data_IF_069023171672
#
_entry.id   IF_069023171672
#
_cell.length_a   1.000
_cell.length_b   1.000
_cell.length_c   1.000
_cell.angle_alpha   90.00
_cell.angle_beta   90.00
_cell.angle_gamma   90.00
#
_symmetry.space_group_name_H-M   'P 1'
#
loop_
_entity.id
_entity.type
_entity.pdbx_description
1 polymer ?
#
# COMPACT_ATOMS: atom_id res chain seq x y z
N UNK A 1 3.00 34.61 -10.41
CA UNK A 1 1.25 34.41 -11.03
C UNK A 1 1.42 32.26 -11.40
N UNK A 2 1.10 31.96 -10.31
CA UNK A 2 0.26 30.62 -10.95
C UNK A 2 -0.86 30.63 -9.53
N UNK A 3 -1.90 31.11 -10.17
CA UNK A 3 -3.35 30.99 -10.08
C UNK A 3 -3.98 29.81 -11.55
N UNK A 4 -4.60 28.88 -10.83
CA UNK A 4 -5.71 27.81 -11.60
C UNK A 4 -4.53 26.20 -11.70
N UNK A 5 -5.50 25.48 -10.61
CA UNK A 5 -4.96 24.17 -10.63
C UNK A 5 -5.99 23.46 -9.95
N UNK A 6 -6.59 22.50 -11.14
CA UNK A 6 -8.29 22.28 -10.40
C UNK A 6 -7.86 20.89 -9.73
N UNK A 7 -8.45 20.61 -9.00
CA UNK A 7 -8.85 18.96 -7.96
C UNK A 7 -8.53 17.87 -8.79
N UNK A 8 -6.88 17.84 -8.65
CA UNK A 8 -6.56 16.02 -8.69
C UNK A 8 -6.04 16.13 -7.42
N UNK A 9 -6.42 14.84 -6.99
CA UNK A 9 -5.69 14.57 -5.57
C UNK A 9 -4.64 13.36 -6.44
N UNK A 10 -3.59 13.62 -6.62
CA UNK A 10 -2.50 12.83 -7.32
C UNK A 10 -1.98 12.96 -5.69
N UNK A 11 -1.91 11.50 -4.74
CA UNK A 11 -0.75 10.61 -3.94
C UNK A 11 0.00 10.38 -4.36
N UNK A 12 1.36 11.49 -3.82
CA UNK A 12 2.46 10.06 -3.92
C UNK A 12 2.72 9.87 -3.28
N UNK A 13 2.04 8.39 -3.37
CA UNK A 13 2.89 7.31 -2.20
C UNK A 13 4.19 7.37 -2.65
N UNK A 14 5.07 7.78 -2.18
CA UNK A 14 6.37 7.31 -2.21
C UNK A 14 7.17 6.91 -1.15
N UNK A 15 7.39 5.66 -1.53
CA UNK A 15 8.32 4.60 -0.73
C UNK A 15 8.46 3.24 -1.66
N UNK A 16 9.44 2.91 -1.68
CA UNK A 16 9.98 1.52 -1.95
C UNK A 16 11.81 1.48 -1.64
N UNK A 17 11.83 1.33 0.04
CA UNK A 17 13.11 1.14 0.41
C UNK A 17 13.80 -0.05 0.04
N UNK A 18 14.54 -0.60 -0.88
CA UNK A 18 14.79 -2.37 -0.88
C UNK A 18 16.15 -2.62 -0.88
N UNK A 19 16.90 -3.06 -0.73
CA UNK A 19 18.38 -3.61 -0.80
C UNK A 19 18.24 -4.79 -1.52
N UNK A 20 19.43 -5.25 -2.27
CA UNK A 20 19.69 -6.25 -3.35
C UNK A 20 20.53 -7.25 -2.76
N UNK A 21 19.24 -8.57 -2.87
CA UNK A 21 19.85 -9.83 -2.14
C UNK A 21 20.84 -10.65 -2.91
N UNK A 22 22.33 -10.69 -2.44
CA UNK A 22 22.59 -11.70 -2.92
C UNK A 22 22.73 -13.31 -2.03
N UNK A 23 21.78 -14.47 -3.03
CA UNK A 23 21.46 -15.58 -2.89
C UNK A 23 22.73 -16.73 -3.08
N UNK A 24 22.74 -17.59 -2.03
CA UNK A 24 22.91 -19.28 -2.18
C UNK A 24 22.33 -19.87 -1.29
N UNK A 25 21.52 -20.96 -1.72
CA UNK A 25 20.84 -22.33 -1.49
C UNK A 25 21.29 -23.32 -0.59
N UNK A 26 21.26 -24.59 -0.36
CA UNK A 26 19.43 -25.17 -0.52
C UNK A 26 18.58 -25.76 0.32
N UNK A 27 17.67 -26.29 0.62
CA UNK A 27 16.23 -26.40 1.39
C UNK A 27 16.51 -28.12 2.20
N UNK A 28 16.20 -28.36 3.21
CA UNK A 28 15.56 -29.65 3.68
C UNK A 28 13.93 -29.81 3.78
N UNK A 29 13.73 -30.92 2.94
CA UNK A 29 12.08 -32.31 3.02
C UNK A 29 11.80 -32.55 4.40
N UNK A 30 10.62 -32.64 4.73
CA UNK A 30 9.88 -33.73 6.23
C UNK A 30 8.45 -33.79 5.12
N UNK A 31 8.13 -34.98 4.82
CA UNK A 31 6.74 -35.49 4.56
C UNK A 31 5.78 -35.53 5.73
N UNK A 32 4.16 -35.75 5.26
CA UNK A 32 3.23 -37.15 5.56
C UNK A 32 2.54 -35.97 7.00
N UNK A 33 1.13 -36.18 7.14
CA UNK A 33 0.37 -37.47 6.70
C UNK A 33 -0.86 -36.94 6.69
N UNK A 34 -2.33 -37.43 5.86
CA UNK A 34 -3.26 -37.22 5.24
C UNK A 34 -3.85 -38.21 6.56
N UNK A 35 -4.89 -37.10 7.36
CA UNK A 35 -6.04 -37.59 7.44
C UNK A 35 -7.82 -36.66 7.18
N UNK A 36 -8.63 -37.56 6.60
CA UNK A 36 -9.98 -37.07 6.32
C UNK A 36 -11.14 -37.37 7.71
N UNK A 37 -11.92 -36.33 7.72
CA UNK A 37 -13.16 -35.86 8.06
C UNK A 37 -13.71 -34.77 7.92
N UNK A 38 -14.92 -34.67 7.65
CA UNK A 38 -16.37 -33.85 7.17
C UNK A 38 -17.25 -34.28 7.16
N UNK A 39 -18.39 -34.04 7.56
CA UNK A 39 -18.69 -32.72 8.18
C UNK A 39 -19.76 -32.48 9.64
N UNK A 40 -19.93 -31.06 10.42
CA UNK A 40 -21.36 -30.79 10.97
C UNK A 40 -21.06 -29.08 11.38
N UNK A 41 -22.13 -28.55 11.17
CA UNK A 41 -22.93 -27.58 11.65
C UNK A 41 -21.94 -25.76 11.45
N UNK A 42 -22.43 -25.08 10.54
CA UNK A 42 -22.04 -23.62 10.65
C UNK A 42 -22.39 -22.99 12.13
N UNK A 43 -21.41 -21.90 12.55
CA UNK A 43 -21.70 -21.18 13.50
C UNK A 43 -22.98 -20.19 13.13
N UNK A 44 -23.70 -20.17 14.47
CA UNK A 44 -24.63 -18.88 14.40
C UNK A 44 -24.02 -17.79 14.38
N UNK A 45 -24.83 -16.75 14.17
CA UNK A 45 -24.69 -15.25 13.99
C UNK A 45 -25.22 -14.55 15.09
N UNK A 46 -24.18 -14.56 16.55
CA UNK A 46 -24.37 -13.88 17.45
C UNK A 46 -24.28 -12.43 17.31
N UNK A 47 -25.44 -11.85 16.84
CA UNK A 47 -25.50 -10.31 17.18
C UNK A 47 -25.67 -9.77 18.60
N UNK A 48 -24.68 -9.47 18.90
CA UNK A 48 -24.42 -8.26 20.50
C UNK A 48 -24.37 -7.32 20.02
N UNK A 49 -25.43 -6.09 20.30
CA UNK A 49 -25.45 -4.51 20.03
C UNK A 49 -25.00 -4.42 21.68
N UNK A 50 -23.81 -3.34 21.32
CA UNK A 50 -23.50 -2.15 22.77
C UNK A 50 -23.24 -1.15 21.65
N UNK A 51 -24.51 -0.21 21.59
CA UNK A 51 -24.14 1.20 20.91
C UNK A 51 -22.95 2.06 21.86
N UNK A 52 -22.09 2.80 21.24
CA UNK A 52 -21.24 3.61 21.16
C UNK A 52 -21.09 4.46 19.66
N UNK A 53 -21.74 5.66 19.15
CA UNK A 53 -21.83 5.99 18.42
C UNK A 53 -20.74 6.71 17.59
N UNK A 54 -19.38 5.72 18.13
CA UNK A 54 -18.14 5.70 17.66
C UNK A 54 -18.15 5.20 16.27
N UNK A 55 -18.45 5.97 15.05
CA UNK A 55 -18.40 5.46 13.53
C UNK A 55 -17.71 3.62 13.36
N UNK A 56 -18.57 2.79 13.95
CA UNK A 56 -17.82 1.40 13.49
C UNK A 56 -17.38 1.11 12.12
N UNK A 57 -16.41 1.41 11.68
CA UNK A 57 -15.26 1.16 10.38
C UNK A 57 -15.78 -0.14 10.34
N UNK A 58 -16.50 -0.67 9.35
CA UNK A 58 -16.46 -2.18 8.45
C UNK A 58 -14.92 -2.52 9.02
N UNK A 59 -14.65 -4.28 9.28
CA UNK A 59 -13.32 -4.45 9.33
C UNK A 59 -12.50 -4.29 7.85
N UNK A 60 -11.45 -4.44 7.73
CA UNK A 60 -10.85 -4.00 6.28
C UNK A 60 -11.06 -5.26 5.78
N UNK A 61 -11.49 -6.04 4.55
CA UNK A 61 -11.21 -7.27 3.43
C UNK A 61 -9.77 -7.42 3.77
N UNK A 62 -9.27 -8.94 3.85
CA UNK A 62 -8.16 -8.93 3.80
C UNK A 62 -7.24 -8.65 1.88
N UNK A 63 -6.43 -8.63 2.03
CA UNK A 63 -5.81 -8.02 0.64
C UNK A 63 -6.41 -9.05 -0.69
N UNK A 64 -6.79 -8.81 -1.55
CA UNK A 64 -6.59 -9.83 -2.64
C UNK A 64 -5.85 -9.59 -3.84
N UNK A 65 -5.09 -9.94 -4.42
CA UNK A 65 -4.52 -8.89 -5.72
C UNK A 65 -5.07 -8.91 -7.01
N UNK A 66 -6.64 -9.90 -7.25
CA UNK A 66 -7.06 -9.47 -8.51
C UNK A 66 -8.15 -8.32 -8.00
N UNK A 67 -8.17 -7.93 -7.43
CA UNK A 67 -9.33 -7.31 -6.65
C UNK A 67 -8.12 -5.46 -6.64
N UNK A 68 -7.33 -5.57 -5.71
CA UNK A 68 -6.57 -4.57 -5.49
C UNK A 68 -5.24 -4.30 -5.89
N UNK A 69 -4.97 -4.86 -6.77
CA UNK A 69 -3.47 -4.46 -8.35
C UNK A 69 -4.18 -4.65 -9.15
N UNK A 70 -3.77 -3.45 -9.82
CA UNK A 70 -3.86 -2.93 -11.73
C UNK A 70 -2.33 -2.22 -12.06
N UNK A 71 -1.39 -3.25 -11.76
CA UNK A 71 0.06 -3.13 -12.62
C UNK A 71 -0.32 -2.81 -14.00
N UNK A 72 0.15 -1.62 -14.35
CA UNK A 72 0.59 -1.10 -15.28
C UNK A 72 1.87 -0.82 -15.67
N UNK A 73 2.90 -1.31 -16.42
CA UNK A 73 4.05 -1.09 -16.00
C UNK A 73 4.42 0.28 -16.79
N UNK A 74 5.87 0.77 -16.41
CA UNK A 74 6.25 1.96 -16.49
C UNK A 74 6.38 2.52 -18.51
N UNK A 75 6.12 3.23 -18.72
CA UNK A 75 6.54 3.75 -20.21
C UNK A 75 7.73 3.50 -20.33
N UNK A 76 8.66 3.89 -19.79
CA UNK A 76 10.19 4.35 -19.46
C UNK A 76 10.57 4.36 -18.35
N UNK A 77 11.88 3.71 -18.17
CA UNK A 77 13.10 3.57 -17.13
C UNK A 77 14.47 4.71 -17.74
N UNK A 78 14.90 5.39 -16.72
CA UNK A 78 15.81 6.04 -16.65
C UNK A 78 16.82 6.01 -16.03
N UNK A 79 18.25 5.61 -16.63
CA UNK A 79 19.44 5.07 -16.29
C UNK A 79 20.20 6.03 -15.47
N UNK A 80 21.51 6.21 -14.83
CA UNK A 80 22.05 7.09 -14.42
C UNK A 80 23.01 7.32 -15.32
N UNK A 81 23.58 6.00 -16.29
CA UNK A 81 24.36 6.76 -17.51
C UNK A 81 23.69 8.29 -18.57
N UNK A 82 22.01 7.87 -18.70
CA UNK A 82 21.99 8.61 -19.64
C UNK A 82 21.79 10.13 -18.89
N UNK A 83 21.61 10.29 -17.47
CA UNK A 83 21.38 11.79 -17.12
C UNK A 83 23.06 11.88 -16.62
N UNK A 84 24.06 11.49 -17.07
CA UNK A 84 25.38 11.65 -16.84
C UNK A 84 25.90 11.76 -15.38
N UNK A 85 25.17 10.73 -14.18
CA UNK A 85 25.42 10.53 -13.24
C UNK A 85 26.14 9.02 -13.07
N UNK A 86 26.99 9.49 -12.00
CA UNK A 86 27.76 7.96 -11.64
C UNK A 86 26.60 6.68 -11.04
N UNK A 87 27.27 5.54 -11.41
CA UNK A 87 26.68 4.54 -11.60
C UNK A 87 26.60 3.68 -10.03
N UNK A 88 25.93 3.53 -9.16
CA UNK A 88 26.06 3.44 -7.73
C UNK A 88 26.72 1.60 -7.31
N UNK A 89 27.76 1.35 -6.62
CA UNK A 89 28.33 0.37 -6.75
C UNK A 89 27.60 -0.62 -6.04
N UNK A 90 27.12 -2.07 -6.64
CA UNK A 90 26.78 -2.79 -6.62
C UNK A 90 24.94 -2.42 -6.81
N UNK A 91 24.49 -1.55 -7.55
CA UNK A 91 23.36 -1.11 -8.29
C UNK A 91 23.24 -1.34 -9.53
N UNK A 92 21.97 -2.28 -10.12
CA UNK A 92 22.02 -1.30 -11.58
C UNK A 92 21.94 -0.66 -12.20
N UNK A 93 22.22 -0.25 -13.49
CA UNK A 93 22.19 1.44 -14.18
C UNK A 93 20.81 1.77 -14.24
N UNK A 94 19.92 1.72 -13.26
CA UNK A 94 18.39 2.65 -13.24
C UNK A 94 18.85 3.43 -12.20
N UNK A 95 18.14 4.44 -12.27
CA UNK A 95 17.70 5.78 -11.82
C UNK A 95 16.23 6.27 -11.11
N UNK A 96 15.23 6.26 -12.10
CA UNK A 96 13.91 6.07 -11.77
C UNK A 96 13.38 5.54 -13.03
N UNK A 97 11.91 5.32 -12.82
CA UNK A 97 11.09 5.14 -13.36
C UNK A 97 9.53 6.11 -13.92
N UNK A 98 9.36 6.46 -15.41
CA UNK A 98 8.02 7.02 -14.88
C UNK A 98 7.00 6.87 -14.38
N UNK A 99 5.95 7.85 -13.78
CA UNK A 99 4.89 7.20 -12.51
C UNK A 99 4.11 6.44 -13.73
N UNK A 100 4.02 5.25 -12.62
CA UNK A 100 2.96 3.40 -13.31
C UNK A 100 2.35 3.62 -11.83
N UNK A 101 0.78 3.01 -12.49
CA UNK A 101 0.11 2.37 -12.03
C UNK A 101 0.40 0.98 -10.99
N UNK A 102 0.08 0.91 -10.01
CA UNK A 102 0.37 -0.32 -9.23
C UNK A 102 -1.02 -1.04 -8.30
N UNK A 103 -1.12 -0.16 -7.71
CA UNK A 103 -2.68 -0.19 -7.25
C UNK A 103 -4.00 0.07 -7.90
N UNK A 104 -5.11 -1.17 -8.05
CA UNK A 104 -6.20 -0.72 -8.70
C UNK A 104 -6.78 0.72 -7.68
N UNK A 105 -7.83 1.10 -8.03
CA UNK A 105 -9.12 2.34 -7.62
C UNK A 105 -9.20 1.77 -6.14
N UNK A 106 -10.14 0.68 -5.76
CA UNK A 106 -10.40 -0.18 -4.47
C UNK A 106 -8.94 -0.40 -3.56
N UNK A 107 -7.73 -0.76 -4.22
CA UNK A 107 -6.60 -1.27 -4.07
C UNK A 107 -6.20 0.02 -2.96
N UNK A 108 -6.36 1.22 -3.76
CA UNK A 108 -5.80 2.74 -3.12
C UNK A 108 -6.92 3.17 -2.47
N UNK A 109 -8.07 3.12 -2.33
CA UNK A 109 -9.23 3.36 -1.20
C UNK A 109 -9.07 2.35 -0.26
N UNK A 110 -8.60 0.92 0.01
CA UNK A 110 -8.34 0.24 1.14
C UNK A 110 -7.39 0.81 2.20
N UNK A 111 -6.02 1.27 1.38
CA UNK A 111 -4.70 2.04 1.55
C UNK A 111 -4.68 3.18 2.34
N UNK A 112 -5.69 3.75 1.98
CA UNK A 112 -6.61 5.18 2.46
C UNK A 112 -7.43 4.93 3.97
N UNK A 113 -8.30 3.86 3.77
CA UNK A 113 -9.66 3.19 4.54
C UNK A 113 -8.24 2.75 5.76
N UNK A 114 -7.13 2.65 5.48
CA UNK A 114 -6.01 2.19 6.94
C UNK A 114 -5.64 3.22 7.47
N UNK A 115 -5.24 4.14 6.58
CA UNK A 115 -3.94 4.89 7.11
C UNK A 115 -4.68 6.04 7.87
N UNK A 116 -5.65 6.81 7.51
CA UNK A 116 -6.57 7.73 7.65
C UNK A 116 -7.41 7.18 9.11
N UNK A 117 -7.21 5.86 9.40
CA UNK A 117 -8.06 5.68 10.82
C UNK A 117 -7.68 6.20 11.71
N UNK A 118 -8.33 7.12 13.13
CA UNK A 118 -7.77 7.68 13.70
C UNK A 118 -6.89 6.80 14.71
N UNK A 119 -6.93 5.74 14.89
CA UNK A 119 -5.95 4.98 15.88
C UNK A 119 -4.78 4.85 14.86
N UNK A 120 -4.67 5.07 13.79
CA UNK A 120 -3.00 4.92 12.85
C UNK A 120 -2.52 6.56 12.84
N UNK A 121 -3.56 7.42 12.83
CA UNK A 121 -3.53 8.79 12.55
C UNK A 121 -2.50 9.12 13.96
N UNK A 122 -3.07 8.72 14.89
CA UNK A 122 -2.78 9.24 16.45
C UNK A 122 -1.15 8.44 16.88
N UNK A 123 -1.00 7.27 16.11
CA UNK A 123 0.44 6.62 16.30
C UNK A 123 1.61 7.36 14.93
N UNK A 124 1.03 7.52 14.07
CA UNK A 124 1.79 7.18 12.56
C UNK A 124 1.82 8.87 12.22
N UNK A 125 1.34 10.07 12.33
CA UNK A 125 0.62 11.29 11.88
C UNK A 125 2.20 12.20 12.55
N UNK A 126 2.52 12.94 11.82
CA UNK A 126 4.06 13.89 12.58
C UNK A 126 3.18 15.37 11.62
N UNK A 127 4.03 16.03 11.76
CA UNK A 127 4.33 17.38 11.03
C UNK A 127 5.54 18.41 12.00
N UNK A 128 6.17 18.93 10.92
CA UNK A 128 7.66 19.70 10.70
C UNK A 128 7.01 20.59 9.85
N UNK A 129 8.32 21.22 10.04
CA UNK A 129 8.33 22.71 8.97
C UNK A 129 8.75 22.03 7.41
N UNK A 130 8.90 21.59 7.02
CA UNK A 130 9.06 20.81 6.03
C UNK A 130 8.16 19.77 5.26
N UNK A 131 7.25 19.12 6.26
CA UNK A 131 6.23 18.15 6.12
C UNK A 131 5.61 18.11 6.73
N UNK A 132 4.39 19.49 6.57
CA UNK A 132 3.34 19.83 7.48
C UNK A 132 2.56 18.52 7.90
N UNK A 133 2.40 17.85 7.35
CA UNK A 133 1.82 16.40 7.66
C UNK A 133 2.10 15.42 6.84
N UNK A 134 2.63 14.52 7.77
CA UNK A 134 3.79 13.05 7.17
C UNK A 134 2.99 11.84 7.85
N UNK A 135 2.34 10.85 7.05
CA UNK A 135 2.43 9.20 8.04
C UNK A 135 3.80 8.87 7.74
N UNK A 136 4.30 8.09 8.62
CA UNK A 136 5.40 7.40 8.51
C UNK A 136 6.06 7.32 10.16
N UNK A 137 6.98 5.51 10.08
CA UNK A 137 7.47 4.81 11.26
C UNK A 137 6.37 3.95 11.68
N UNK A 138 5.60 3.11 10.40
CA UNK A 138 4.77 2.28 10.19
C UNK A 138 5.71 1.27 10.19
N UNK A 139 5.96 -0.29 10.98
CA UNK A 139 6.77 -0.67 10.87
C UNK A 139 6.27 -2.34 10.19
N UNK A 140 6.98 -3.24 9.88
CA UNK A 140 6.14 -4.86 9.40
C UNK A 140 5.97 -5.13 11.05
N UNK A 141 7.09 -5.49 12.16
CA UNK A 141 6.71 -6.09 13.34
C UNK A 141 5.63 -5.28 13.96
N UNK A 142 5.19 -4.46 14.11
CA UNK A 142 4.24 -3.78 14.43
C UNK A 142 2.55 -4.58 14.36
N UNK A 143 1.52 -4.50 15.27
CA UNK A 143 0.33 -4.84 15.00
C UNK A 143 -0.41 -4.29 13.88
N UNK A 144 -0.36 -2.93 13.38
CA UNK A 144 -1.15 -2.09 12.82
C UNK A 144 -0.83 -2.06 11.39
N UNK A 145 -1.49 -1.60 10.46
CA UNK A 145 -1.15 -1.65 9.02
C UNK A 145 -1.55 -3.27 8.31
N UNK A 146 -2.02 -3.68 8.88
CA UNK A 146 -2.47 -5.25 8.33
C UNK A 146 -2.77 -5.01 6.42
N UNK A 147 -3.36 -4.18 6.58
CA UNK A 147 -3.92 -4.14 4.87
C UNK A 147 -2.74 -4.29 4.31
N UNK A 148 -1.54 -3.06 4.37
CA UNK A 148 -0.50 -2.39 4.09
C UNK A 148 0.23 -3.21 3.79
N UNK A 149 0.62 -4.08 4.94
CA UNK A 149 1.82 -5.03 5.18
C UNK A 149 1.27 -6.16 4.26
N UNK A 150 -0.09 -6.80 3.89
CA UNK A 150 -0.84 -7.81 2.87
C UNK A 150 -0.22 -7.15 1.80
N UNK A 151 -0.86 -6.04 1.41
CA UNK A 151 -0.67 -5.36 0.48
C UNK A 151 0.93 -5.53 -0.33
N UNK A 152 1.81 -4.89 0.06
CA UNK A 152 3.45 -5.01 0.16
C UNK A 152 4.16 -6.43 0.04
N UNK A 153 3.74 -6.94 0.78
CA UNK A 153 4.44 -8.32 0.94
C UNK A 153 3.72 -9.30 0.26
N UNK A 154 2.72 -9.24 -0.54
CA UNK A 154 2.19 -9.97 -1.59
C UNK A 154 3.17 -10.55 -2.58
N UNK A 155 3.23 -11.81 -3.14
CA UNK A 155 4.19 -11.88 -4.19
C UNK A 155 3.95 -10.91 -5.43
N UNK A 156 2.65 -11.18 -5.64
CA UNK A 156 2.28 -9.99 -6.73
C UNK A 156 2.35 -9.07 -7.08
N UNK A 157 2.67 -7.87 -5.91
CA UNK A 157 2.96 -6.72 -5.53
C UNK A 157 4.69 -6.87 -5.83
N UNK A 158 5.48 -7.38 -4.72
CA UNK A 158 6.58 -7.79 -5.50
C UNK A 158 7.14 -7.84 -6.65
N UNK A 159 6.37 -8.91 -7.08
CA UNK A 159 7.05 -9.50 -8.90
C UNK A 159 7.00 -7.75 -9.66
N UNK A 160 5.65 -7.40 -8.94
CA UNK A 160 5.31 -5.84 -10.15
C UNK A 160 6.53 -4.91 -10.11
N UNK A 161 6.75 -4.74 -8.68
CA UNK A 161 8.08 -3.78 -8.07
C UNK A 161 8.82 -4.10 -8.58
N UNK A 162 9.56 -5.25 -9.06
CA UNK A 162 10.92 -5.85 -8.94
C UNK A 162 10.28 -6.13 -10.71
N UNK A 163 10.14 -6.16 -11.17
CA UNK A 163 9.54 -5.43 -13.01
C UNK A 163 9.90 -4.14 -12.82
N UNK A 164 9.31 -3.22 -12.25
CA UNK A 164 9.92 -1.98 -12.17
C UNK A 164 11.20 -1.65 -12.39
N UNK A 165 11.60 -2.01 -11.29
CA UNK A 165 12.73 -1.84 -10.76
C UNK A 165 14.37 -2.49 -11.97
N UNK A 166 13.60 -3.49 -12.16
CA UNK A 166 14.61 -4.16 -13.07
C UNK A 166 15.44 -5.60 -12.82
N UNK A 167 15.06 -5.38 -11.01
CA UNK A 167 16.34 -6.56 -10.20
C UNK A 167 15.19 -6.92 -9.24
N UNK A 168 15.72 -7.98 -8.81
CA UNK A 168 14.83 -8.70 -7.05
C UNK A 168 14.74 -7.85 -6.20
N UNK A 169 14.17 -7.38 -5.47
CA UNK A 169 14.26 -6.25 -4.42
C UNK A 169 13.76 -7.67 -3.10
N UNK A 170 14.52 -7.06 -2.10
CA UNK A 170 13.95 -7.59 -0.68
C UNK A 170 13.32 -6.36 -0.02
N UNK A 171 12.49 -6.83 0.46
CA UNK A 171 11.85 -5.85 1.86
C UNK A 171 12.49 -5.65 2.54
N UNK A 172 12.64 -4.76 3.09
CA UNK A 172 13.25 -4.69 4.93
C UNK A 172 12.53 -5.17 5.52
N UNK A 173 12.82 -5.44 6.25
CA UNK A 173 11.97 -6.29 7.72
C UNK A 173 12.26 -5.35 9.10
N UNK A 174 12.12 -5.69 10.10
CA UNK A 174 12.52 -5.51 11.21
C UNK A 174 11.22 -4.00 11.69
N UNK A 175 12.13 -3.05 12.45
CA UNK A 175 11.03 -1.54 12.97
C UNK A 175 11.88 -0.52 11.36
N UNK A 176 11.85 -1.08 10.55
CA UNK A 176 12.60 -0.23 9.34
C UNK A 176 10.79 0.65 8.63
N UNK A 177 10.69 1.46 8.42
CA UNK A 177 9.68 2.10 7.66
C UNK A 177 9.27 1.70 6.83
N UNK A 178 8.36 1.33 6.84
CA UNK A 178 7.40 0.36 5.32
C UNK A 178 6.74 1.37 4.50
N UNK A 179 6.53 3.02 4.81
CA UNK A 179 6.38 3.56 4.14
C UNK A 179 5.77 5.05 4.79
N UNK A 180 6.33 6.04 3.73
CA UNK A 180 6.74 8.09 3.64
C UNK A 180 4.45 8.63 2.94
N UNK A 181 3.88 8.69 3.57
CA UNK A 181 2.60 9.59 3.09
C UNK A 181 2.43 11.05 3.07
N UNK A 182 2.63 11.83 2.42
CA UNK A 182 2.53 13.15 2.25
C UNK A 182 1.29 13.29 2.43
N UNK A 183 0.27 14.29 3.26
CA UNK A 183 -0.73 14.64 2.93
C UNK A 183 -0.68 16.02 2.93
N UNK A 184 -1.86 16.22 1.71
CA UNK A 184 -2.12 17.91 1.87
C UNK A 184 -3.47 18.42 2.49
N UNK A 185 -2.70 19.20 3.27
CA UNK A 185 -3.63 20.02 4.41
C UNK A 185 -4.33 21.00 3.60
N UNK A 186 -5.68 20.91 4.09
CA UNK A 186 -6.71 21.69 3.63
C UNK A 186 -6.57 22.99 4.12
N UNK A 187 -7.92 24.33 3.88
CA UNK A 187 -7.77 24.85 5.53
C UNK A 187 -8.54 24.92 6.42
N UNK A 188 -8.30 23.73 7.14
CA UNK A 188 -8.86 23.20 8.30
C UNK A 188 -7.53 22.55 8.88
N UNK A 189 -6.03 22.47 7.90
CA UNK A 189 -4.64 22.17 8.49
C UNK A 189 -4.96 20.72 8.95
N UNK A 190 -4.14 20.42 9.65
CA UNK A 190 -3.96 18.94 10.52
C UNK A 190 -5.35 18.73 11.49
N UNK A 191 -6.02 19.49 11.64
CA UNK A 191 -7.29 19.10 12.40
C UNK A 191 -8.29 18.18 11.19
N UNK A 192 -8.44 19.04 10.22
CA UNK A 192 -8.92 18.49 8.89
C UNK A 192 -8.66 17.36 8.94
N UNK A 193 -7.49 16.41 8.95
CA UNK A 193 -6.83 15.61 8.58
C UNK A 193 -7.87 14.09 9.08
N UNK A 194 -8.24 14.15 10.38
CA UNK A 194 -9.42 13.41 10.84
C UNK A 194 -10.60 13.27 10.52
N UNK A 195 -11.02 14.49 9.95
CA UNK A 195 -12.22 14.83 9.55
C UNK A 195 -12.60 13.98 8.37
N UNK A 196 -11.49 13.26 7.05
CA UNK A 196 -11.33 12.66 6.06
C UNK A 196 -12.11 11.33 6.14
N UNK A 197 -12.90 11.13 5.97
CA UNK A 197 -14.04 9.94 6.07
C UNK A 197 -13.80 9.02 4.44
N UNK A 198 -14.17 8.00 4.74
CA UNK A 198 -14.15 6.99 3.45
C UNK A 198 -14.68 7.07 2.31
N UNK A 199 -14.70 7.16 1.38
CA UNK A 199 -14.91 7.00 -0.05
C UNK A 199 -15.56 5.98 -0.18
N UNK A 200 -16.85 5.92 -0.44
CA UNK A 200 -18.10 4.82 -0.73
C UNK A 200 -16.71 3.79 -1.86
N UNK A 201 -17.06 2.34 -1.88
CA UNK A 201 -16.55 1.97 -2.95
C UNK A 201 -17.81 1.73 -4.22
N UNK A 202 -17.31 1.68 -5.43
CA UNK A 202 -17.85 2.18 -6.60
C UNK A 202 -18.98 0.59 -6.74
N UNK A 203 -20.34 0.90 -6.86
CA UNK A 203 -21.08 -0.01 -7.22
C UNK A 203 -20.68 -1.16 -8.29
N UNK A 204 -20.68 -2.58 -8.13
CA UNK A 204 -20.01 -3.02 -9.11
C UNK A 204 -21.38 -2.84 -10.60
N UNK A 205 -22.31 -2.51 -10.62
CA UNK A 205 -22.80 -2.28 -11.79
C UNK A 205 -22.35 -0.97 -13.02
N UNK A 206 -21.40 -0.01 -12.25
CA UNK A 206 -20.36 1.25 -12.68
C UNK A 206 -19.33 0.46 -13.17
N UNK A 207 -18.58 -0.21 -12.31
CA UNK A 207 -17.27 -1.15 -13.12
C UNK A 207 -17.46 -1.66 -14.38
N UNK A 208 -18.49 -2.48 -14.44
CA UNK A 208 -19.05 -3.04 -15.38
C UNK A 208 -19.41 -2.42 -16.75
N UNK A 209 -20.05 -1.25 -16.63
CA UNK A 209 -20.01 -0.35 -17.81
C UNK A 209 -18.97 0.60 -18.10
N UNK A 210 -17.99 0.50 -17.74
CA UNK A 210 -16.56 1.18 -17.70
C UNK A 210 -15.97 0.17 -18.53
N UNK A 211 -16.11 -0.86 -18.21
CA UNK A 211 -15.16 -1.89 -18.95
C UNK A 211 -15.77 -2.17 -20.82
N UNK A 212 -16.71 -1.62 -20.95
CA UNK A 212 -17.84 -2.19 -22.21
C UNK A 212 -17.75 -0.58 -23.21
N UNK A 213 -17.14 0.34 -22.50
CA UNK A 213 -17.45 1.63 -23.59
C UNK A 213 -15.69 1.63 -23.80
#
# INVERSE_FOLDING_TARGET
>A
MFSHFGYSTNFLLCTCVAELSQSSNPPSKIMSTVTSAVPASLPEMTTLTTQNPEETMLPLPPFNPAIHINFQPPATRHTFTELGLPVPKGCPDICYTDPFQLFSEEGVRMIRREVFQKSFLDKYMRSWDRAPCAITGHAPVKDDGIFLKQAWDHPVTRAAVNFAFGAELKLQGGDSDMGYINVQLGSEGLAGVYKIKEEPAKSLSTVESLKNS
#
